data_IF_084517478386
#
_entry.id   IF_084517478386
#
_cell.length_a   1.000
_cell.length_b   1.000
_cell.length_c   1.000
_cell.angle_alpha   90.00
_cell.angle_beta   90.00
_cell.angle_gamma   90.00
#
_symmetry.space_group_name_H-M   'P 1'
#
loop_
_entity.id
_entity.type
_entity.pdbx_description
1 polymer ?
#
# COMPACT_ATOMS: atom_id res chain seq x y z
N UNK A 1 -27.38 -18.94 -25.71
CA UNK A 1 -27.27 -17.59 -25.53
C UNK A 1 -25.61 -17.23 -25.14
N UNK A 2 -24.60 -17.32 -26.28
CA UNK A 2 -23.64 -17.72 -26.43
C UNK A 2 -22.35 -16.56 -25.06
N UNK A 3 -21.41 -17.73 -24.03
CA UNK A 3 -20.78 -17.34 -22.91
C UNK A 3 -19.85 -16.10 -23.55
N UNK A 4 -19.82 -14.70 -22.71
CA UNK A 4 -19.30 -13.92 -22.98
C UNK A 4 -17.79 -13.88 -22.99
N UNK A 5 -17.16 -13.32 -24.03
CA UNK A 5 -15.43 -14.20 -24.13
C UNK A 5 -14.77 -12.85 -23.26
N UNK A 6 -13.91 -13.13 -22.47
CA UNK A 6 -13.17 -11.85 -21.69
C UNK A 6 -12.80 -10.58 -22.12
N UNK A 7 -13.50 -9.52 -21.62
CA UNK A 7 -13.14 -7.81 -22.37
C UNK A 7 -11.46 -8.13 -21.48
N UNK A 8 -10.23 -7.64 -22.52
CA UNK A 8 -8.97 -7.22 -22.27
C UNK A 8 -9.15 -6.26 -22.63
N UNK A 9 -8.64 -5.27 -21.53
CA UNK A 9 -8.75 -3.71 -21.56
C UNK A 9 -7.15 -3.59 -21.82
N UNK A 10 -7.37 -3.55 -23.17
CA UNK A 10 -6.20 -2.70 -23.99
C UNK A 10 -5.40 -1.10 -23.46
N UNK A 11 -5.10 -1.36 -22.56
CA UNK A 11 -4.69 0.03 -21.83
C UNK A 11 -3.68 0.93 -23.38
N UNK A 12 -4.37 1.70 -23.86
CA UNK A 12 -3.53 2.30 -25.18
C UNK A 12 -2.08 2.63 -24.08
N UNK A 13 -1.49 2.98 -24.97
CA UNK A 13 0.35 3.75 -25.15
C UNK A 13 -0.24 4.75 -24.00
N UNK A 14 0.04 4.96 -22.45
CA UNK A 14 0.49 6.12 -21.83
C UNK A 14 0.45 7.56 -23.06
N UNK A 15 0.11 8.13 -23.24
CA UNK A 15 -0.20 9.20 -23.55
C UNK A 15 1.83 9.86 -23.09
N UNK A 16 2.14 10.34 -24.49
CA UNK A 16 3.20 11.14 -23.42
C UNK A 16 2.42 12.82 -22.91
N UNK A 17 3.05 13.13 -21.84
CA UNK A 17 2.39 14.31 -21.13
C UNK A 17 2.67 15.54 -22.04
N UNK A 18 0.91 15.97 -21.89
CA UNK A 18 0.87 16.87 -22.63
C UNK A 18 1.53 18.41 -22.37
N UNK A 19 2.69 18.60 -22.84
CA UNK A 19 3.24 20.09 -22.57
C UNK A 19 2.70 21.21 -22.00
N UNK A 20 1.43 21.13 -21.91
CA UNK A 20 0.24 21.76 -21.09
C UNK A 20 0.28 21.22 -20.30
N UNK A 21 0.79 20.25 -19.73
CA UNK A 21 -0.12 19.70 -17.95
C UNK A 21 -0.23 21.05 -17.24
N UNK A 22 -1.63 20.97 -16.65
CA UNK A 22 -1.81 21.86 -15.44
C UNK A 22 -0.70 21.66 -14.55
N UNK A 23 -0.55 22.92 -13.65
CA UNK A 23 0.52 22.17 -12.33
C UNK A 23 0.39 21.50 -11.37
N UNK A 24 0.75 20.18 -11.71
CA UNK A 24 0.19 19.40 -10.58
C UNK A 24 1.31 19.46 -9.46
N UNK A 25 1.04 19.75 -8.24
CA UNK A 25 1.58 20.08 -7.28
C UNK A 25 1.59 18.46 -6.03
N UNK A 26 3.02 18.28 -5.54
CA UNK A 26 2.93 16.94 -4.67
C UNK A 26 4.12 17.25 -3.40
N UNK A 27 3.45 16.61 -2.90
CA UNK A 27 4.63 16.22 -1.59
C UNK A 27 4.35 14.87 -1.18
N UNK A 28 5.45 14.18 -0.15
CA UNK A 28 5.55 13.12 0.31
C UNK A 28 5.65 12.92 1.58
N UNK A 29 5.57 12.27 2.79
CA UNK A 29 5.74 12.09 4.39
C UNK A 29 5.67 10.45 4.26
N UNK A 30 6.46 10.27 5.45
CA UNK A 30 6.32 9.17 6.03
C UNK A 30 6.08 9.55 8.08
N UNK A 31 4.98 8.78 8.25
CA UNK A 31 5.04 8.52 9.39
C UNK A 31 5.01 7.42 9.94
N UNK A 32 5.60 7.69 11.79
CA UNK A 32 5.51 6.19 12.44
C UNK A 32 4.32 5.97 12.72
N UNK A 33 3.99 4.43 12.66
CA UNK A 33 2.90 3.81 12.83
C UNK A 33 2.68 2.54 13.48
N UNK A 34 4.39 2.69 14.19
CA UNK A 34 4.71 1.63 15.09
C UNK A 34 4.06 1.51 16.28
N UNK A 35 3.03 0.60 16.70
CA UNK A 35 2.28 0.48 18.19
C UNK A 35 3.08 0.14 19.57
N UNK A 36 2.98 0.01 20.36
CA UNK A 36 3.42 -0.27 21.44
C UNK A 36 3.56 -2.07 21.42
N UNK A 37 4.49 -2.75 21.75
CA UNK A 37 4.08 -4.52 22.15
C UNK A 37 3.01 -4.77 22.68
N UNK A 38 2.46 -5.79 22.40
CA UNK A 38 1.37 -6.76 23.03
C UNK A 38 0.26 -6.63 22.08
N UNK A 39 0.25 -5.47 21.40
CA UNK A 39 -1.19 -6.09 20.07
C UNK A 39 -0.97 -7.54 19.81
N UNK A 40 -2.45 -7.55 19.35
CA UNK A 40 -2.30 -8.75 18.38
C UNK A 40 -1.88 -8.81 17.36
N UNK A 41 -1.02 -9.44 16.56
CA UNK A 41 -0.37 -10.05 15.21
C UNK A 41 -1.46 -9.84 13.81
N UNK A 42 -1.10 -9.63 13.21
CA UNK A 42 -2.34 -9.53 12.05
C UNK A 42 -1.81 -10.55 10.93
N UNK A 43 -2.58 -11.84 10.76
CA UNK A 43 -2.08 -12.51 9.60
C UNK A 43 -2.14 -13.79 9.56
N UNK A 44 -1.97 -14.59 10.37
CA UNK A 44 -1.64 -15.87 10.43
C UNK A 44 -2.45 -16.74 11.31
N UNK A 45 -3.78 -15.45 12.06
CA UNK A 45 -4.95 -16.23 12.53
C UNK A 45 -4.55 -17.05 14.08
N UNK A 46 -5.02 -18.48 14.19
CA UNK A 46 -4.88 -18.63 15.25
C UNK A 46 -3.28 -19.59 15.39
N UNK A 47 -3.03 -19.15 14.09
CA UNK A 47 -1.55 -20.62 14.19
C UNK A 47 -0.46 -19.82 14.02
N UNK A 48 -0.44 -18.54 14.06
CA UNK A 48 0.34 -17.60 14.44
C UNK A 48 0.53 -17.12 15.98
N UNK A 49 2.04 -16.15 16.15
CA UNK A 49 2.03 -15.86 17.38
C UNK A 49 0.70 -14.71 17.89
N UNK A 50 0.54 -15.09 19.07
CA UNK A 50 -0.38 -14.08 20.02
C UNK A 50 -0.34 -12.68 19.98
N UNK A 51 0.60 -11.92 19.73
CA UNK A 51 1.25 -10.83 20.23
C UNK A 51 2.70 -10.41 19.52
N UNK A 52 3.38 -9.32 19.49
CA UNK A 52 4.65 -9.08 19.11
C UNK A 52 5.01 -8.53 20.42
N UNK A 53 6.12 -9.23 20.59
CA UNK A 53 6.78 -8.43 21.92
C UNK A 53 8.54 -7.58 21.47
N UNK A 54 7.93 -6.99 20.46
CA UNK A 54 9.15 -5.46 19.89
C UNK A 54 8.66 -5.74 18.42
N UNK A 55 10.52 -4.93 17.81
CA UNK A 55 10.37 -4.65 16.58
C UNK A 55 11.60 -5.15 16.15
N UNK A 56 11.64 -5.43 15.14
CA UNK A 56 12.66 -5.42 14.06
C UNK A 56 12.81 -4.65 12.84
N UNK A 57 12.01 -3.91 12.58
CA UNK A 57 11.61 -2.28 12.04
C UNK A 57 10.42 -2.30 12.24
N UNK A 58 10.62 -0.42 12.42
CA UNK A 58 9.36 0.05 12.43
C UNK A 58 8.48 -0.11 11.36
N UNK A 59 7.01 0.24 11.72
CA UNK A 59 6.13 0.37 10.89
C UNK A 59 5.59 1.88 10.11
N UNK A 60 5.39 1.74 8.98
CA UNK A 60 5.64 3.24 8.30
C UNK A 60 4.13 3.80 8.04
N UNK A 61 3.25 4.79 7.79
CA UNK A 61 2.72 5.33 7.13
C UNK A 61 3.18 6.14 5.80
N UNK A 62 3.34 6.00 4.87
CA UNK A 62 4.19 6.78 3.32
C UNK A 62 2.58 7.46 2.83
N UNK A 63 2.87 8.55 2.63
CA UNK A 63 1.53 9.50 1.85
C UNK A 63 2.14 10.32 1.10
N UNK A 64 1.73 10.25 -0.01
CA UNK A 64 1.52 11.19 -1.27
C UNK A 64 0.12 12.07 -1.34
N UNK A 65 0.49 13.48 -0.85
CA UNK A 65 -0.72 14.15 -1.29
C UNK A 65 -0.28 14.73 -2.75
N UNK A 66 -1.11 14.98 -3.77
CA UNK A 66 -1.19 15.86 -4.60
C UNK A 66 -2.25 16.34 -4.70
N UNK A 67 -2.12 17.88 -5.36
CA UNK A 67 -3.19 18.88 -5.67
C UNK A 67 -3.41 18.94 -6.91
N UNK A 68 -4.43 19.00 -8.00
CA UNK A 68 -4.51 19.56 -9.30
C UNK A 68 -4.55 21.65 -9.48
N UNK A 69 -4.70 21.99 -10.54
CA UNK A 69 -4.58 23.03 -11.14
C UNK A 69 -5.97 24.20 -10.26
N UNK A 70 -7.42 22.60 -10.17
CA UNK A 70 -8.41 23.12 -9.62
C UNK A 70 -8.19 23.27 -7.88
N UNK A 71 -7.49 23.02 -7.12
CA UNK A 71 -7.47 23.42 -6.09
C UNK A 71 -8.07 21.43 -5.80
N UNK A 72 -8.44 20.57 -6.50
CA UNK A 72 -8.38 19.27 -6.40
C UNK A 72 -7.21 18.06 -5.14
N UNK A 73 -8.18 17.78 -4.02
CA UNK A 73 -6.41 17.06 -3.56
C UNK A 73 -7.00 15.23 -3.63
N UNK A 74 -5.94 15.11 -4.09
CA UNK A 74 -5.71 13.13 -3.85
C UNK A 74 -5.05 13.16 -2.61
N UNK A 75 -5.24 12.18 -1.79
CA UNK A 75 -4.49 11.16 -0.73
C UNK A 75 -4.13 10.23 -1.13
N UNK A 76 -3.31 9.45 -1.84
CA UNK A 76 -2.34 8.71 -1.29
C UNK A 76 -1.75 8.21 -0.48
N UNK A 77 -2.33 6.53 0.66
CA UNK A 77 -1.12 6.33 2.09
C UNK A 77 -1.17 4.87 1.43
N UNK A 78 0.19 4.76 1.59
CA UNK A 78 0.65 2.93 1.91
C UNK A 78 0.95 3.00 3.08
N UNK A 79 0.35 2.11 3.70
CA UNK A 79 0.78 1.71 5.68
C UNK A 79 1.62 0.05 5.77
N UNK A 80 2.27 -0.03 6.39
CA UNK A 80 2.85 -1.13 7.09
C UNK A 80 1.76 -2.05 7.89
N UNK A 81 1.09 -2.52 7.53
CA UNK A 81 -0.21 -2.95 7.67
C UNK A 81 -0.47 -4.01 6.84
N UNK A 82 -1.54 -4.87 8.28
CA UNK A 82 -1.78 -6.43 7.41
C UNK A 82 -2.87 -6.44 6.17
N UNK A 83 -4.07 -5.10 6.57
CA UNK A 83 -4.76 -4.55 4.98
C UNK A 83 -5.24 -3.60 5.58
N UNK A 84 -6.21 -2.77 4.51
CA UNK A 84 -6.72 -1.85 4.31
C UNK A 84 -8.17 -2.35 5.47
N UNK A 85 -8.52 -1.18 6.43
CA UNK A 85 -10.18 -1.59 7.16
C UNK A 85 -11.01 -0.22 6.96
N UNK A 86 -12.30 -0.43 6.20
CA UNK A 86 -12.94 0.56 6.21
C UNK A 86 -13.65 1.51 7.21
N UNK A 87 -12.91 0.85 8.40
CA UNK A 87 -13.22 1.74 9.67
C UNK A 87 -11.92 3.10 9.81
N UNK A 88 -10.68 2.06 9.20
CA UNK A 88 -9.72 3.22 9.14
C UNK A 88 -9.64 4.45 8.15
N UNK A 89 -9.93 3.96 7.08
CA UNK A 89 -10.45 4.81 6.08
C UNK A 89 -10.85 6.03 6.16
N UNK A 90 -12.39 5.78 7.10
CA UNK A 90 -13.65 6.17 6.95
C UNK A 90 -13.35 7.42 8.08
N UNK A 91 -13.03 6.88 8.74
CA UNK A 91 -12.22 7.63 9.85
C UNK A 91 -11.31 9.39 9.59
N UNK A 92 -9.78 8.39 8.72
CA UNK A 92 -9.01 8.88 8.24
C UNK A 92 -9.73 10.27 7.75
N UNK A 93 -10.66 9.47 6.71
CA UNK A 93 -11.67 10.84 5.13
C UNK A 93 -11.85 11.63 6.56
N UNK A 94 -12.63 11.43 7.44
CA UNK A 94 -13.44 12.34 7.99
C UNK A 94 -12.60 13.80 9.02
N UNK A 95 -11.40 12.97 9.41
CA UNK A 95 -9.93 13.83 10.30
C UNK A 95 -9.97 14.90 9.10
N UNK A 96 -9.80 14.06 7.51
CA UNK A 96 -9.26 15.49 6.33
C UNK A 96 -10.38 16.09 6.08
N UNK A 97 -10.99 15.88 6.23
CA UNK A 97 -12.75 16.79 5.59
C UNK A 97 -12.53 18.50 5.03
N UNK A 98 -11.51 18.84 6.10
CA UNK A 98 -11.73 20.49 6.27
C UNK A 98 -9.93 20.02 5.61
N UNK A 99 -9.64 19.84 4.87
CA UNK A 99 -8.56 19.85 3.99
C UNK A 99 -8.91 19.54 2.57
N UNK A 100 -9.48 18.96 2.22
CA UNK A 100 -10.55 19.07 0.82
C UNK A 100 -10.53 17.27 0.80
N UNK A 101 -10.45 16.07 1.75
CA UNK A 101 -10.27 15.08 1.25
C UNK A 101 -11.81 14.30 1.78
N UNK A 102 -12.27 13.98 0.89
CA UNK A 102 -13.24 13.26 0.64
C UNK A 102 -13.00 11.96 0.27
N UNK A 103 -13.95 10.90 1.24
CA UNK A 103 -13.57 9.18 0.84
C UNK A 103 -13.15 8.76 -0.35
N UNK A 104 -13.90 9.37 -1.78
CA UNK A 104 -13.26 8.78 -3.06
C UNK A 104 -11.63 9.81 -3.31
N UNK A 105 -11.63 10.55 -2.65
CA UNK A 105 -10.08 11.34 -2.55
C UNK A 105 -9.00 10.54 -1.62
N UNK A 106 -9.06 8.99 -1.24
CA UNK A 106 -7.93 8.78 -0.56
C UNK A 106 -7.90 7.20 -0.99
N UNK A 107 -6.67 7.27 -1.11
CA UNK A 107 -6.35 5.96 -1.31
C UNK A 107 -5.56 4.92 -0.82
N UNK A 108 -6.56 4.25 -0.08
CA UNK A 108 -5.42 3.25 0.99
C UNK A 108 -5.03 2.13 0.95
N UNK A 109 -3.46 2.36 0.68
CA UNK A 109 -3.13 0.91 0.55
C UNK A 109 -2.53 -0.01 1.78
N UNK A 110 -1.93 -1.13 1.80
CA UNK A 110 -1.24 -1.58 2.76
C UNK A 110 -0.40 -2.84 2.14
N UNK A 111 1.40 -3.13 2.75
CA UNK A 111 2.22 -3.73 2.21
C UNK A 111 1.38 -5.60 2.58
N UNK A 112 0.66 -5.61 3.10
CA UNK A 112 0.31 -6.73 3.61
C UNK A 112 0.70 -7.43 4.22
N UNK A 113 1.91 -7.01 5.56
CA UNK A 113 2.68 -7.47 6.64
C UNK A 113 1.86 -8.17 7.38
N UNK A 114 2.18 -9.50 7.72
CA UNK A 114 2.10 -10.71 8.69
C UNK A 114 2.75 -10.27 9.96
N UNK A 115 3.53 -9.19 10.21
CA UNK A 115 3.79 -8.78 11.32
C UNK A 115 3.79 -7.23 11.61
N UNK A 116 2.31 -6.74 11.13
CA UNK A 116 1.29 -6.03 11.70
C UNK A 116 0.87 -5.88 13.16
N UNK A 117 -0.14 -5.26 13.64
CA UNK A 117 -0.70 -5.05 14.48
C UNK A 117 -1.90 -5.54 14.03
N UNK A 118 -3.15 -5.99 14.95
CA UNK A 118 -4.38 -6.27 14.51
C UNK A 118 -4.89 -5.85 15.32
N UNK A 119 -6.48 -6.11 15.25
CA UNK A 119 -7.84 -5.47 16.12
C UNK A 119 -8.02 -3.82 15.61
N UNK A 120 -7.70 -3.45 14.23
CA UNK A 120 -8.36 -2.20 14.13
C UNK A 120 -9.40 -2.32 12.66
N UNK A 121 -9.52 -3.28 12.96
CA UNK A 121 -11.11 -3.46 11.87
C UNK A 121 -12.79 -3.09 12.65
N UNK A 122 -13.26 -2.98 11.71
CA UNK A 122 -14.50 -1.81 12.49
C UNK A 122 -15.62 -3.84 12.91
N UNK A 123 -15.29 -5.04 12.44
CA UNK A 123 -15.94 -6.16 12.59
C UNK A 123 -14.67 -7.30 13.29
N UNK A 124 -15.97 -7.70 14.21
CA UNK A 124 -15.46 -8.92 14.98
C UNK A 124 -14.95 -9.79 14.00
N UNK A 125 -15.55 -10.67 13.19
CA UNK A 125 -14.95 -11.59 11.91
C UNK A 125 -13.39 -11.34 11.85
N UNK A 126 -13.45 -10.11 11.05
CA UNK A 126 -12.39 -10.07 10.44
C UNK A 126 -11.08 -9.84 11.75
N UNK A 127 -11.30 -9.58 12.86
CA UNK A 127 -10.52 -9.27 14.11
C UNK A 127 -10.02 -10.53 14.46
N UNK A 128 -10.79 -11.57 14.36
CA UNK A 128 -11.06 -12.90 15.10
C UNK A 128 -10.39 -13.84 14.13
N UNK A 129 -10.60 -13.70 12.76
CA UNK A 129 -10.04 -14.39 11.77
C UNK A 129 -8.14 -14.27 11.05
N UNK A 130 -7.54 -12.87 11.33
CA UNK A 130 -6.34 -12.58 11.18
C UNK A 130 -5.56 -12.29 12.28
N UNK A 131 -5.68 -12.23 13.20
CA UNK A 131 -5.64 -12.21 14.53
C UNK A 131 -5.58 -13.54 15.81
N UNK A 132 -6.37 -14.11 15.39
CA UNK A 132 -6.49 -15.27 16.26
C UNK A 132 -7.64 -15.01 17.71
N UNK A 133 -8.35 -13.70 17.72
CA UNK A 133 -8.75 -13.59 18.79
C UNK A 133 -9.84 -12.24 18.13
N UNK A 134 -11.10 -11.93 18.33
CA UNK A 134 -11.83 -10.74 18.07
C UNK A 134 -12.09 -9.78 18.98
N UNK A 135 -10.66 -9.29 18.98
CA UNK A 135 -10.13 -7.98 19.63
C UNK A 135 -10.24 -6.78 18.82
N UNK A 136 -10.84 -5.88 19.25
CA UNK A 136 -11.05 -4.41 18.82
C UNK A 136 -10.08 -3.48 19.60
N UNK A 137 -9.22 -2.76 19.04
CA UNK A 137 -8.47 -2.07 19.47
C UNK A 137 -8.54 -0.53 19.41
N UNK A 138 -10.02 0.25 20.01
CA UNK A 138 -9.89 1.55 19.46
C UNK A 138 -8.82 2.34 19.62
N UNK A 139 -8.11 2.54 20.70
CA UNK A 139 -6.99 3.38 20.86
C UNK A 139 -5.47 3.56 19.79
N UNK A 140 -5.98 1.90 19.04
CA UNK A 140 -4.88 1.60 17.87
C UNK A 140 -5.67 2.75 16.54
N UNK A 141 -6.65 2.62 16.86
CA UNK A 141 -7.41 3.62 15.29
C UNK A 141 -7.52 4.73 15.77
N UNK A 142 -7.36 5.31 16.91
CA UNK A 142 -7.64 6.65 16.93
C UNK A 142 -6.22 7.18 16.63
N UNK A 143 -5.25 6.46 17.48
CA UNK A 143 -3.91 7.00 17.28
C UNK A 143 -3.27 6.80 15.68
N UNK A 144 -4.11 5.56 15.04
CA UNK A 144 -3.33 5.84 13.51
C UNK A 144 -3.93 6.84 12.47
N UNK A 145 -5.48 7.04 12.92
CA UNK A 145 -5.97 8.41 12.58
C UNK A 145 -5.40 9.51 13.20
N UNK A 146 -4.54 9.41 14.05
CA UNK A 146 -4.07 11.33 14.54
C UNK A 146 -3.08 10.88 13.83
N UNK A 147 -2.29 9.83 13.57
CA UNK A 147 -0.70 10.00 13.09
C UNK A 147 -0.48 10.32 11.78
N UNK A 148 -1.70 9.50 10.91
CA UNK A 148 -1.95 9.53 9.40
C UNK A 148 -2.75 11.20 9.18
N UNK A 149 -3.47 11.69 9.92
CA UNK A 149 -4.03 12.94 9.78
C UNK A 149 -2.88 14.09 9.70
N UNK A 150 -2.34 13.94 10.77
CA UNK A 150 -0.78 15.07 11.10
C UNK A 150 -0.27 14.97 9.90
N UNK A 151 0.48 13.67 9.49
CA UNK A 151 1.15 13.38 8.30
C UNK A 151 0.18 14.16 7.42
N UNK A 152 -0.70 13.99 6.86
CA UNK A 152 -1.04 14.32 5.73
C UNK A 152 -1.57 16.12 5.40
N UNK A 153 -1.68 17.01 7.03
CA UNK A 153 -1.72 17.72 6.70
C UNK A 153 -0.46 18.45 6.02
N UNK A 154 0.94 17.75 6.71
CA UNK A 154 2.33 18.20 6.71
C UNK A 154 2.26 18.25 5.30
N UNK A 155 2.10 16.88 4.85
CA UNK A 155 2.41 16.96 3.56
C UNK A 155 1.48 17.79 2.54
N UNK A 156 0.29 17.89 2.59
CA UNK A 156 -0.58 19.87 2.18
C UNK A 156 -0.03 20.80 2.61
N UNK A 157 0.74 21.45 3.57
CA UNK A 157 1.15 22.21 3.71
C UNK A 157 2.78 22.81 2.86
N UNK A 158 3.32 21.41 2.43
CA UNK A 158 4.45 21.67 1.18
C UNK A 158 4.09 21.49 0.40
N UNK A 159 2.76 21.08 0.02
CA UNK A 159 2.42 20.73 -1.53
C UNK A 159 3.57 21.56 -2.59
N UNK A 160 4.26 21.24 -3.90
CA UNK A 160 5.57 22.17 -4.39
C UNK A 160 4.75 21.81 -6.21
N UNK A 161 5.33 22.48 -7.11
CA UNK A 161 5.28 21.82 -8.55
C UNK A 161 5.67 20.65 -9.18
N UNK A 162 5.20 19.77 -9.05
CA UNK A 162 5.38 18.26 -9.57
C UNK A 162 5.40 17.45 -10.65
N UNK A 163 6.41 16.71 -11.20
CA UNK A 163 5.70 16.01 -12.61
C UNK A 163 5.30 14.16 -11.79
N UNK A 164 4.67 13.95 -12.65
CA UNK A 164 4.81 12.34 -12.67
C UNK A 164 5.16 11.98 -13.84
N UNK A 165 5.85 10.39 -13.51
CA UNK A 165 6.16 9.19 -14.63
C UNK A 165 5.61 8.29 -13.60
N UNK A 166 5.52 7.28 -14.58
CA UNK A 166 5.24 5.74 -14.90
C UNK A 166 5.92 5.17 -16.01
N UNK A 167 6.47 4.26 -14.91
CA UNK A 167 7.74 2.95 -15.39
C UNK A 167 6.72 1.79 -14.93
N UNK A 168 7.14 1.08 -16.01
CA UNK A 168 6.93 -0.82 -15.74
C UNK A 168 8.27 -1.41 -15.96
N UNK A 169 8.96 -2.47 -15.13
CA UNK A 169 9.82 -3.79 -15.34
C UNK A 169 9.18 -4.66 -15.33
N UNK A 170 9.84 -5.93 -15.30
CA UNK A 170 9.71 -7.36 -15.45
C UNK A 170 10.59 -7.64 -14.63
N UNK A 171 10.22 -8.17 -13.06
CA UNK A 171 11.42 -8.53 -11.63
C UNK A 171 11.47 -9.80 -12.57
N UNK A 172 12.90 -10.52 -11.92
CA UNK A 172 13.30 -11.55 -12.42
C UNK A 172 12.66 -12.99 -11.99
N UNK A 173 12.56 -13.85 -12.44
CA UNK A 173 12.15 -15.05 -12.40
C UNK A 173 12.64 -15.70 -11.61
N UNK A 174 11.37 -16.34 -10.87
CA UNK A 174 11.91 -16.91 -9.60
C UNK A 174 11.92 -16.28 -7.85
N UNK A 175 11.57 -14.59 -8.23
CA UNK A 175 11.48 -13.92 -6.80
C UNK A 175 10.22 -13.97 -6.33
N UNK A 176 8.94 -14.62 -6.85
CA UNK A 176 7.96 -15.23 -6.71
C UNK A 176 7.28 -16.19 -6.80
N UNK A 177 6.06 -16.79 -6.27
CA UNK A 177 5.64 -17.92 -6.62
C UNK A 177 4.10 -18.12 -6.76
N UNK A 178 3.92 -18.95 -7.18
CA UNK A 178 2.09 -19.47 -7.15
C UNK A 178 1.50 -20.11 -6.44
N UNK A 179 1.42 -19.94 -4.91
CA UNK A 179 0.71 -20.46 -3.70
C UNK A 179 -0.48 -21.82 -4.13
N UNK A 180 -0.29 -21.35 -5.46
CA UNK A 180 -2.52 -22.46 -5.25
C UNK A 180 -2.37 -22.51 -6.77
N UNK A 181 -1.50 -23.28 -7.80
CA UNK A 181 -1.02 -23.34 -8.99
C UNK A 181 -2.34 -24.51 -9.66
N UNK A 182 -3.02 -25.67 -8.64
CA UNK A 182 -4.26 -25.69 -9.13
C UNK A 182 -5.12 -25.24 -9.73
N UNK A 183 -5.40 -24.33 -8.46
CA UNK A 183 -6.31 -23.29 -8.89
C UNK A 183 -6.69 -22.30 -9.51
N UNK A 184 -5.08 -21.61 -9.81
CA UNK A 184 -4.98 -21.21 -11.34
C UNK A 184 -4.92 -21.81 -12.64
N UNK A 185 -4.74 -23.11 -12.48
CA UNK A 185 -4.87 -23.58 -13.78
C UNK A 185 -6.43 -23.94 -14.53
N UNK A 186 -7.34 -24.03 -12.96
CA UNK A 186 -8.80 -24.53 -13.73
C UNK A 186 -9.37 -23.14 -14.66
N UNK A 187 -8.17 -21.98 -14.32
CA UNK A 187 -8.78 -21.06 -15.54
C UNK A 187 -8.17 -20.70 -17.08
N UNK A 188 -8.00 -21.97 -17.22
CA UNK A 188 -7.67 -22.39 -18.70
C UNK A 188 -7.99 -24.05 -19.09
N UNK A 189 -8.30 -24.47 -19.90
CA UNK A 189 -8.65 -25.63 -20.81
C UNK A 189 -7.29 -26.61 -20.82
N UNK A 190 -6.15 -26.46 -21.19
CA UNK A 190 -5.06 -27.09 -21.36
C UNK A 190 -4.19 -25.88 -20.61
N UNK A 191 -3.98 -26.00 -19.43
CA UNK A 191 -3.08 -25.24 -18.31
C UNK A 191 -1.47 -25.71 -18.43
N UNK A 192 -1.08 -27.14 -19.17
CA UNK A 192 0.26 -27.96 -18.96
C UNK A 192 0.60 -28.45 -18.07
N UNK A 193 1.86 -28.85 -17.47
CA UNK A 193 2.42 -28.97 -16.32
C UNK A 193 2.36 -28.11 -15.59
N UNK A 194 2.81 -28.42 -14.11
CA UNK A 194 3.10 -27.63 -13.18
C UNK A 194 3.94 -26.55 -13.09
N UNK A 195 4.09 -25.21 -13.06
CA UNK A 195 5.15 -23.97 -13.23
C UNK A 195 4.15 -23.25 -12.54
N UNK A 196 4.90 -23.20 -11.43
CA UNK A 196 4.03 -22.47 -9.93
C UNK A 196 4.85 -20.98 -10.05
N UNK A 197 6.18 -21.07 -10.46
CA UNK A 197 7.37 -20.16 -10.28
C UNK A 197 7.15 -19.08 -11.79
N UNK A 198 6.37 -19.63 -12.95
CA UNK A 198 6.01 -19.33 -14.26
C UNK A 198 4.84 -18.72 -14.13
N UNK A 199 3.71 -19.38 -13.36
CA UNK A 199 2.54 -18.72 -13.23
C UNK A 199 2.34 -17.79 -12.63
N UNK A 200 2.61 -16.43 -12.65
CA UNK A 200 2.96 -15.43 -11.14
C UNK A 200 2.52 -14.04 -12.67
N UNK A 201 2.15 -12.95 -11.89
CA UNK A 201 2.68 -12.07 -12.38
C UNK A 201 3.69 -11.19 -11.67
N UNK A 202 4.54 -11.01 -13.04
CA UNK A 202 5.74 -10.19 -12.80
C UNK A 202 6.08 -9.12 -13.48
N UNK A 203 5.45 -8.49 -13.57
CA UNK A 203 5.16 -6.74 -13.31
C UNK A 203 5.24 -5.92 -12.64
N UNK A 204 6.45 -5.52 -12.12
CA UNK A 204 6.79 -4.36 -11.39
C UNK A 204 6.17 -2.93 -12.28
N UNK A 205 4.69 -2.00 -11.46
CA UNK A 205 4.70 -0.84 -11.88
C UNK A 205 5.52 0.40 -11.16
N UNK A 206 5.65 1.48 -11.45
CA UNK A 206 6.30 2.23 -10.67
C UNK A 206 5.72 3.52 -10.82
N UNK A 207 5.34 4.66 -10.19
CA UNK A 207 4.53 6.12 -9.89
C UNK A 207 5.89 6.74 -9.25
N UNK A 208 6.55 7.29 -10.07
CA UNK A 208 7.58 8.28 -9.57
C UNK A 208 6.92 9.62 -10.12
N UNK A 209 7.04 10.32 -8.65
CA UNK A 209 6.73 11.92 -8.31
C UNK A 209 7.92 12.37 -8.13
N UNK A 210 8.68 13.58 -9.10
CA UNK A 210 9.80 14.54 -9.34
C UNK A 210 9.18 16.22 -8.69
N UNK A 211 9.73 16.67 -8.14
CA UNK A 211 9.50 18.25 -7.97
C UNK A 211 9.58 18.54 -9.54
N UNK A 212 9.01 19.77 -10.19
CA UNK A 212 9.22 20.35 -11.18
C UNK A 212 10.85 21.27 -10.72
N UNK A 213 12.39 20.91 -11.63
CA UNK A 213 13.04 21.93 -11.59
C UNK A 213 12.79 23.49 -12.26
N UNK A 214 13.83 24.09 -11.22
CA UNK A 214 14.02 25.33 -11.87
C UNK A 214 14.43 25.23 -13.59
N UNK A 215 14.53 26.22 -14.18
CA UNK A 215 15.37 25.97 -15.91
C UNK A 215 16.76 25.79 -15.50
N UNK A 216 16.79 24.83 -16.11
CA UNK A 216 18.33 24.02 -16.49
C UNK A 216 18.48 23.17 -15.44
N UNK A 217 17.84 22.91 -14.29
CA UNK A 217 18.02 21.75 -13.24
C UNK A 217 17.33 20.96 -13.17
N UNK A 218 18.03 19.47 -12.62
CA UNK A 218 17.25 18.32 -12.81
C UNK A 218 16.36 18.03 -12.08
N UNK A 219 15.52 17.06 -12.14
CA UNK A 219 14.34 16.62 -11.44
C UNK A 219 14.91 16.15 -10.21
N UNK A 220 14.01 16.23 -8.86
CA UNK A 220 14.33 15.85 -7.66
C UNK A 220 13.43 14.88 -7.45
N UNK A 221 13.83 13.59 -7.21
CA UNK A 221 12.71 13.29 -6.30
C UNK A 221 11.72 13.30 -4.80
N UNK A 222 10.19 13.03 -5.16
CA UNK A 222 9.25 14.01 -4.32
C UNK A 222 9.10 11.87 -3.66
N UNK A 223 8.52 11.41 -4.33
CA UNK A 223 8.21 9.71 -3.81
C UNK A 223 8.04 8.97 -5.01
N UNK A 224 8.54 8.01 -4.69
CA UNK A 224 7.97 6.73 -5.51
C UNK A 224 6.77 5.15 -4.94
N UNK A 225 6.12 5.09 -5.84
CA UNK A 225 5.06 4.35 -5.28
C UNK A 225 5.22 2.72 -6.41
N UNK A 226 5.87 1.93 -5.92
CA UNK A 226 5.97 0.83 -6.64
C UNK A 226 4.77 -0.55 -6.22
N UNK A 227 4.06 -1.08 -7.55
CA UNK A 227 3.21 -2.21 -7.45
C UNK A 227 3.88 -3.31 -7.86
N UNK A 228 3.79 -4.09 -6.74
CA UNK A 228 4.15 -5.69 -7.29
C UNK A 228 3.37 -6.67 -6.59
N UNK A 229 3.22 -7.68 -7.45
CA UNK A 229 2.17 -8.81 -7.02
C UNK A 229 3.28 -9.71 -5.54
N UNK A 230 3.15 -9.52 -4.07
CA UNK A 230 3.80 -10.46 -3.55
C UNK A 230 3.20 -10.72 -2.15
N UNK A 231 3.25 -11.39 -1.30
CA UNK A 231 2.40 -11.55 0.15
C UNK A 231 3.53 -11.26 0.76
N UNK A 232 3.62 -10.24 1.99
CA UNK A 232 4.56 -9.84 3.15
C UNK A 232 4.32 -10.59 4.33
N UNK A 233 5.16 -11.87 3.96
CA UNK A 233 5.03 -13.03 4.24
C UNK A 233 6.63 -13.85 4.29
N UNK A 234 7.67 -13.30 4.14
CA UNK A 234 8.74 -13.26 4.15
C UNK A 234 9.41 -14.05 5.43
N UNK A 235 8.90 -13.45 6.72
CA UNK A 235 8.91 -14.15 8.04
C UNK A 235 7.83 -14.98 8.17
N UNK A 236 7.49 -16.16 8.79
CA UNK A 236 7.05 -17.30 9.32
C UNK A 236 6.07 -16.86 10.64
N UNK A 237 5.26 -17.98 10.66
CA UNK A 237 4.25 -17.97 11.57
C UNK A 237 4.86 -18.03 13.20
N UNK A 238 6.15 -17.92 13.97
CA UNK A 238 6.49 -17.96 14.85
C UNK A 238 7.56 -16.55 14.97
N UNK A 239 7.97 -15.75 13.75
CA UNK A 239 7.83 -13.97 14.07
C UNK A 239 7.13 -13.21 15.16
N UNK A 240 7.95 -13.10 16.31
CA UNK A 240 7.34 -12.58 17.42
C UNK A 240 7.62 -10.57 17.59
N UNK A 241 8.49 -10.03 16.56
CA UNK A 241 8.60 -8.84 16.27
C UNK A 241 7.66 -8.25 15.05
N UNK A 242 7.97 -6.84 15.30
CA UNK A 242 7.08 -6.00 13.86
C UNK A 242 8.13 -5.56 13.23
N UNK A 243 7.86 -5.61 11.46
CA UNK A 243 7.97 -4.63 10.88
C UNK A 243 7.17 -5.03 9.45
N UNK A 244 7.43 -4.47 8.12
CA UNK A 244 6.74 -3.91 7.28
C UNK A 244 6.80 -5.00 5.74
N UNK A 245 7.46 -6.01 6.50
CA UNK A 245 7.96 -7.33 6.01
C UNK A 245 9.19 -6.73 4.51
N UNK A 246 9.06 -8.13 3.22
CA UNK A 246 9.47 -7.27 1.77
C UNK A 246 9.07 -6.13 1.54
N UNK A 247 7.85 -5.68 1.55
CA UNK A 247 7.97 -4.73 0.55
C UNK A 247 8.26 -3.10 1.98
N UNK A 248 7.76 -3.75 3.43
CA UNK A 248 8.12 -2.20 3.80
C UNK A 248 10.32 -2.75 4.08
N UNK A 249 10.51 -3.57 4.13
CA UNK A 249 12.03 -3.42 3.78
C UNK A 249 12.62 -3.17 2.37
N UNK A 250 11.91 -3.08 1.04
CA UNK A 250 12.07 -2.43 -0.24
C UNK A 250 11.76 -0.80 -0.43
N UNK A 251 11.07 -0.92 0.45
CA UNK A 251 10.63 1.04 0.28
C UNK A 251 11.45 1.79 1.43
N UNK A 252 12.59 1.34 2.27
CA UNK A 252 13.96 1.72 3.33
C UNK A 252 14.65 1.47 2.24
N UNK A 253 14.56 0.51 1.40
CA UNK A 253 16.51 0.74 0.52
C UNK A 253 16.83 1.62 -0.32
N UNK A 254 15.17 2.06 -1.04
CA UNK A 254 15.12 3.24 -1.73
C UNK A 254 14.62 4.68 -1.31
N UNK A 255 15.18 4.78 -0.02
CA UNK A 255 14.84 5.98 0.89
C UNK A 255 15.85 7.46 0.56
#
# INVERSE_FOLDING_TARGET
MPAGAPVFVQQERIAKPDPQTPTLRAAARAVDITPPPGLPMYGYGSVGEAAAIGYWLRLEGRLLALEDEGGQRLLMVQLDLGASSALLHRRLAAALGKEGIAPDNLVMATTHTHAGPGGFFGHRFYNGLVAGRPAYEPRLVDWLVEQLASGARDAFAHLQPAALAVGVAEVAAGAVHNRSFEAWAHNFDDPGEPRPKESVNRRLTLIRVDAEPSEGAPYVPIAAWSIFAVHGTSQDRKNTLHHGDVHGAAARLIR
#
